data_IF_322889407268
#
_entry.id   IF_322889407268
#
_cell.length_a   1.000
_cell.length_b   1.000
_cell.length_c   1.000
_cell.angle_alpha   90.00
_cell.angle_beta   90.00
_cell.angle_gamma   90.00
#
_symmetry.space_group_name_H-M   'P 1'
#
loop_
_entity.id
_entity.type
_entity.pdbx_description
1 polymer ?
#
# COMPACT_ATOMS: atom_id res chain seq x y z
N UNK A 1 33.37 -12.46 -15.99
CA UNK A 1 31.86 -13.15 -15.73
C UNK A 1 31.80 -12.10 -14.23
N UNK A 2 30.77 -11.84 -15.14
CA UNK A 2 29.59 -10.55 -14.40
C UNK A 2 28.98 -11.31 -13.12
N UNK A 3 29.58 -11.20 -12.20
CA UNK A 3 28.96 -11.79 -10.94
C UNK A 3 27.99 -10.37 -10.29
N UNK A 4 26.45 -10.20 -10.58
CA UNK A 4 25.80 -9.75 -10.32
C UNK A 4 24.95 -10.20 -9.22
N UNK A 5 25.74 -9.88 -8.47
CA UNK A 5 25.65 -11.14 -6.77
C UNK A 5 24.30 -9.51 -5.81
N UNK A 6 23.47 -9.19 -6.06
CA UNK A 6 22.59 -8.36 -5.75
C UNK A 6 21.20 -9.16 -5.18
N UNK A 7 20.71 -10.41 -5.43
CA UNK A 7 19.53 -10.79 -5.47
C UNK A 7 18.91 -11.18 -3.75
N UNK A 8 19.95 -10.86 -2.67
CA UNK A 8 19.38 -11.51 -1.24
C UNK A 8 19.14 -10.34 -0.45
N UNK A 9 20.26 -9.22 -0.39
CA UNK A 9 20.49 -8.50 0.26
C UNK A 9 19.32 -7.50 0.28
N UNK A 10 18.72 -6.65 -1.08
CA UNK A 10 17.79 -6.46 -1.20
C UNK A 10 16.26 -6.90 -1.23
N UNK A 11 16.38 -8.18 -1.26
CA UNK A 11 14.85 -8.74 -0.82
C UNK A 11 14.68 -8.87 0.83
N UNK A 12 16.04 -9.05 1.13
CA UNK A 12 16.33 -8.99 2.90
C UNK A 12 15.25 -7.61 3.74
N UNK A 13 15.89 -6.53 2.53
CA UNK A 13 15.59 -5.53 3.36
C UNK A 13 14.59 -5.12 2.61
N UNK A 14 13.73 -5.62 1.45
CA UNK A 14 12.48 -5.18 0.79
C UNK A 14 11.43 -5.42 2.07
N UNK A 15 12.12 -7.50 2.63
CA UNK A 15 10.86 -7.80 3.48
C UNK A 15 10.62 -7.42 4.54
N UNK A 16 11.85 -6.00 5.36
CA UNK A 16 11.28 -5.31 6.84
C UNK A 16 10.00 -4.20 5.80
N UNK A 17 9.53 -4.24 4.92
CA UNK A 17 8.37 -3.10 4.30
C UNK A 17 7.23 -4.15 4.24
N UNK A 18 5.64 -3.20 4.58
CA UNK A 18 4.62 -4.39 4.42
C UNK A 18 4.58 -4.76 2.88
N UNK A 19 4.29 -5.73 2.40
CA UNK A 19 4.05 -6.48 1.01
C UNK A 19 3.83 -5.50 0.32
N UNK A 20 2.75 -4.79 0.95
CA UNK A 20 2.27 -4.11 -0.18
C UNK A 20 2.87 -2.99 -0.76
N UNK A 21 3.73 -2.89 0.22
CA UNK A 21 4.80 -1.63 -0.52
C UNK A 21 5.42 -1.86 -1.98
N UNK A 22 5.85 -3.01 -2.17
CA UNK A 22 6.65 -3.56 -3.08
C UNK A 22 5.90 -4.26 -3.99
N UNK A 23 4.94 -4.92 -3.90
CA UNK A 23 4.19 -5.57 -5.13
C UNK A 23 3.51 -4.43 -6.34
N UNK A 24 3.46 -5.28 -7.30
CA UNK A 24 2.51 -4.02 -8.13
C UNK A 24 1.17 -4.47 -8.09
N UNK A 25 0.46 -3.18 -8.75
CA UNK A 25 -1.07 -3.08 -8.23
C UNK A 25 -1.75 -4.29 -8.96
N UNK A 26 -2.35 -5.22 -8.60
CA UNK A 26 -3.57 -5.28 -9.21
C UNK A 26 -5.19 -4.98 -9.41
N UNK A 27 -5.92 -4.92 -10.64
CA UNK A 27 -7.01 -4.25 -10.45
C UNK A 27 -7.92 -5.70 -9.99
N UNK A 28 -8.95 -5.33 -8.80
CA UNK A 28 -9.54 -6.57 -8.34
C UNK A 28 -11.04 -6.46 -8.55
N UNK A 29 -11.64 -7.11 -9.24
CA UNK A 29 -13.49 -6.93 -9.73
C UNK A 29 -13.94 -8.29 -8.98
N UNK A 30 -14.75 -7.89 -8.62
CA UNK A 30 -15.63 -8.65 -7.38
C UNK A 30 -17.13 -9.29 -8.28
N UNK A 31 -16.94 -10.47 -8.72
CA UNK A 31 -18.68 -11.07 -8.96
C UNK A 31 -19.11 -11.45 -8.40
N UNK A 32 -20.40 -11.29 -8.67
CA UNK A 32 -21.83 -11.46 -8.36
C UNK A 32 -22.64 -12.54 -9.13
N UNK A 33 -23.37 -13.43 -8.85
CA UNK A 33 -24.35 -14.54 -9.58
C UNK A 33 -23.36 -14.91 -10.86
N UNK A 34 -22.15 -15.10 -10.22
CA UNK A 34 -21.33 -16.07 -11.82
C UNK A 34 -21.85 -17.39 -12.07
N UNK A 35 -22.50 -18.00 -10.94
CA UNK A 35 -23.08 -19.34 -11.10
C UNK A 35 -23.91 -19.82 -12.59
N UNK A 36 -24.64 -18.43 -13.16
CA UNK A 36 -25.35 -18.44 -14.35
C UNK A 36 -24.30 -18.48 -15.68
N UNK A 37 -23.09 -18.29 -15.69
CA UNK A 37 -22.26 -18.11 -16.43
C UNK A 37 -21.44 -20.09 -16.78
N UNK A 38 -21.40 -20.38 -17.72
CA UNK A 38 -20.40 -21.43 -18.19
C UNK A 38 -19.46 -21.61 -17.67
N UNK A 39 -18.68 -22.90 -16.82
CA UNK A 39 -17.54 -22.53 -16.42
C UNK A 39 -16.42 -22.46 -16.73
N UNK A 40 -16.13 -23.12 -18.07
CA UNK A 40 -15.41 -22.62 -19.40
C UNK A 40 -15.29 -21.19 -19.48
N UNK A 41 -16.02 -20.38 -19.69
CA UNK A 41 -16.08 -18.62 -19.82
C UNK A 41 -16.21 -18.13 -18.40
N UNK A 42 -16.11 -18.75 -17.61
CA UNK A 42 -15.78 -18.15 -15.75
C UNK A 42 -14.25 -18.06 -15.65
N UNK A 43 -13.72 -19.49 -16.26
CA UNK A 43 -12.28 -19.01 -16.09
C UNK A 43 -11.67 -18.35 -16.96
N UNK A 44 -12.19 -18.26 -17.83
CA UNK A 44 -11.12 -17.10 -18.88
C UNK A 44 -11.87 -15.74 -18.83
N UNK A 45 -12.27 -15.03 -18.57
CA UNK A 45 -13.31 -13.95 -18.29
C UNK A 45 -12.24 -12.83 -18.30
N UNK A 46 -11.23 -12.99 -17.87
CA UNK A 46 -10.32 -11.93 -18.02
C UNK A 46 -8.98 -12.34 -18.16
N UNK A 47 -9.11 -13.91 -18.87
CA UNK A 47 -7.56 -14.41 -19.07
C UNK A 47 -7.49 -13.46 -20.24
N UNK A 48 -5.81 -13.28 -20.55
CA UNK A 48 -5.51 -12.21 -21.20
C UNK A 48 -5.36 -10.87 -21.15
N UNK A 49 -4.73 -10.08 -20.12
CA UNK A 49 -4.76 -8.51 -20.05
C UNK A 49 -2.90 -8.39 -20.74
N UNK A 50 -3.63 -8.44 -22.15
CA UNK A 50 -2.33 -8.09 -23.00
C UNK A 50 -1.71 -6.90 -22.67
N UNK A 51 -2.58 -5.52 -22.40
CA UNK A 51 -2.00 -4.68 -21.87
C UNK A 51 -3.03 -3.70 -20.64
N UNK A 52 -2.31 -3.36 -19.96
CA UNK A 52 -2.88 -2.87 -18.66
C UNK A 52 -2.52 -3.84 -17.44
N UNK A 53 -2.99 -3.71 -16.52
CA UNK A 53 -2.55 -4.26 -15.35
C UNK A 53 -3.96 -5.51 -15.15
N UNK A 54 -2.57 -6.62 -14.34
CA UNK A 54 -3.76 -7.64 -14.03
C UNK A 54 -4.91 -7.53 -13.39
N UNK A 55 -6.06 -8.45 -14.25
CA UNK A 55 -7.17 -8.59 -13.30
C UNK A 55 -7.36 -9.82 -12.56
N UNK A 56 -7.77 -9.56 -11.28
CA UNK A 56 -7.73 -10.32 -10.33
C UNK A 56 -9.41 -10.71 -9.90
N UNK A 57 -10.09 -11.84 -10.51
CA UNK A 57 -11.44 -11.69 -10.03
C UNK A 57 -11.37 -12.23 -8.33
N UNK A 58 -12.73 -12.02 -7.79
CA UNK A 58 -12.60 -12.22 -6.04
C UNK A 58 -14.37 -12.92 -6.43
N UNK A 59 -14.79 -14.11 -6.48
CA UNK A 59 -16.49 -14.31 -6.51
C UNK A 59 -16.63 -13.95 -4.64
N UNK A 60 -17.80 -13.14 -4.66
CA UNK A 60 -18.77 -13.31 -3.73
C UNK A 60 -19.96 -13.62 -3.60
N UNK A 61 -20.34 -14.55 -2.64
CA UNK A 61 -21.94 -14.49 -2.68
C UNK A 61 -22.57 -13.42 -2.10
N UNK A 62 -23.59 -13.40 -2.37
CA UNK A 62 -24.23 -12.19 -2.40
C UNK A 62 -24.75 -12.10 -1.11
N UNK A 63 -24.72 -13.18 0.08
CA UNK A 63 -24.79 -12.77 1.76
C UNK A 63 -23.34 -12.39 2.35
N UNK A 64 -22.19 -12.36 1.55
CA UNK A 64 -21.13 -12.42 1.99
C UNK A 64 -20.99 -10.85 1.76
N UNK A 65 -21.48 -10.04 1.00
CA UNK A 65 -21.17 -8.94 0.93
C UNK A 65 -20.45 -8.23 2.23
N UNK A 66 -19.11 -7.92 2.24
CA UNK A 66 -18.84 -7.49 3.81
C UNK A 66 -19.88 -6.51 4.18
N UNK A 67 -20.66 -6.95 4.93
CA UNK A 67 -21.06 -6.19 5.69
C UNK A 67 -20.81 -5.59 7.16
N UNK A 68 -21.11 -4.76 7.65
CA UNK A 68 -20.66 -3.59 8.92
C UNK A 68 -19.15 -2.94 8.47
N UNK A 69 -18.92 -1.64 8.59
CA UNK A 69 -18.60 -0.64 9.66
C UNK A 69 -18.59 -1.38 10.57
N UNK A 70 -17.65 -1.44 11.60
CA UNK A 70 -17.43 -1.38 13.15
C UNK A 70 -17.49 0.19 13.22
N UNK A 71 -18.43 0.28 14.15
CA UNK A 71 -18.73 1.63 14.88
C UNK A 71 -17.86 2.72 14.95
N UNK A 72 -16.86 4.00 14.14
CA UNK A 72 -16.37 4.88 14.78
C UNK A 72 -16.19 4.70 16.80
N UNK A 73 -14.79 4.24 16.78
CA UNK A 73 -14.54 4.63 18.65
C UNK A 73 -15.27 6.19 18.61
N UNK A 74 -15.35 6.70 19.93
CA UNK A 74 -15.23 7.80 20.05
C UNK A 74 -14.38 8.91 20.12
N UNK A 75 -14.42 10.04 19.69
CA UNK A 75 -13.02 10.80 19.45
C UNK A 75 -12.30 11.34 21.02
N UNK A 76 -12.40 10.85 22.07
CA UNK A 76 -12.31 11.55 23.51
C UNK A 76 -10.58 10.69 23.84
N UNK A 77 -10.34 9.49 22.92
CA UNK A 77 -9.23 8.90 23.44
C UNK A 77 -7.96 8.73 22.51
N UNK A 78 -8.07 9.68 21.25
CA UNK A 78 -7.52 9.37 20.44
C UNK A 78 -6.12 10.28 20.57
N UNK A 79 -6.06 11.28 21.29
CA UNK A 79 -4.51 11.83 21.83
C UNK A 79 -3.76 10.56 22.97
N UNK A 80 -4.24 9.90 23.64
CA UNK A 80 -3.83 8.88 24.79
C UNK A 80 -3.68 7.61 24.12
N UNK A 81 -3.34 6.72 22.77
CA UNK A 81 -2.93 5.53 22.46
C UNK A 81 -2.06 6.01 21.51
N UNK A 82 -0.75 4.59 21.29
CA UNK A 82 -0.08 4.39 20.52
C UNK A 82 -0.80 4.52 19.18
N UNK A 83 -0.78 5.42 17.95
CA UNK A 83 -1.69 5.09 17.43
C UNK A 83 -2.06 4.27 17.06
N UNK A 84 -3.51 3.43 17.28
CA UNK A 84 -3.86 2.22 16.21
C UNK A 84 -4.55 2.41 14.84
N UNK A 85 -3.78 3.89 14.30
CA UNK A 85 -4.03 4.91 13.41
C UNK A 85 -2.55 5.04 12.35
N UNK A 86 -1.56 4.39 13.32
CA UNK A 86 -0.55 4.35 12.01
C UNK A 86 -1.99 3.52 10.76
N UNK A 87 -0.93 3.83 9.87
CA UNK A 87 -1.64 3.36 7.91
C UNK A 87 -1.83 1.50 8.29
N UNK A 88 -2.96 0.78 8.51
CA UNK A 88 -3.13 -0.48 9.02
C UNK A 88 -2.26 -1.03 7.71
N UNK A 89 -1.55 -2.08 8.38
CA UNK A 89 -1.32 -2.67 7.32
C UNK A 89 -2.21 -3.31 6.63
N UNK A 90 -3.47 -3.42 7.05
CA UNK A 90 -4.80 -3.95 6.65
C UNK A 90 -5.19 -2.96 5.79
N UNK A 91 -5.35 -1.48 5.71
CA UNK A 91 -5.30 -0.36 4.77
C UNK A 91 -4.89 -0.24 3.37
N UNK A 92 -3.59 -0.46 3.58
CA UNK A 92 -3.13 -0.32 1.88
C UNK A 92 -3.21 -1.73 1.27
N UNK A 93 -3.72 -3.50 2.20
CA UNK A 93 -3.79 -4.65 1.72
C UNK A 93 -5.20 -4.14 1.26
N UNK A 94 -6.04 -3.61 1.92
CA UNK A 94 -7.30 -3.49 1.39
C UNK A 94 -7.61 -2.85 -0.21
N UNK A 95 -6.54 -1.77 -0.54
CA UNK A 95 -6.45 -0.99 -1.36
C UNK A 95 -5.84 -1.80 -2.66
N UNK A 96 -4.73 -2.76 -1.96
CA UNK A 96 -4.28 -3.51 -3.35
C UNK A 96 -4.58 -5.48 -3.50
N UNK A 97 -4.93 -5.66 -2.53
CA UNK A 97 -5.85 -7.15 -2.54
C UNK A 97 -6.82 -7.51 -2.20
N UNK A 98 -7.62 -6.69 -1.52
CA UNK A 98 -9.02 -7.37 -0.32
C UNK A 98 -10.08 -6.90 -1.19
N UNK A 99 -10.02 -5.85 -1.81
CA UNK A 99 -11.80 -4.40 -1.77
C UNK A 99 -11.53 -4.34 -3.82
N UNK A 100 -12.73 -4.66 -4.50
CA UNK A 100 -12.73 -4.52 -5.70
C UNK A 100 -13.34 -3.09 -5.75
N UNK A 101 -12.51 -2.76 -7.11
CA UNK A 101 -12.54 -1.52 -8.01
C UNK A 101 -14.36 -1.38 -8.02
N UNK A 102 -15.08 -2.41 -8.88
CA UNK A 102 -15.62 -2.69 -9.65
C UNK A 102 -16.07 -4.00 -9.00
N UNK A 103 -17.56 -4.47 -8.83
CA UNK A 103 -18.11 -5.43 -8.45
C UNK A 103 -19.45 -5.53 -9.96
N UNK A 104 -19.10 -6.98 -10.09
CA UNK A 104 -20.05 -7.27 -11.99
C UNK A 104 -21.08 -7.93 -10.99
N UNK A 105 -22.54 -8.03 -11.12
CA UNK A 105 -23.71 -8.61 -10.95
C UNK A 105 -23.98 -9.11 -12.05
N UNK A 106 -24.37 -10.25 -12.34
CA UNK A 106 -24.74 -11.38 -13.34
C UNK A 106 -25.71 -11.62 -13.00
N UNK A 107 -26.76 -11.59 -13.74
CA UNK A 107 -28.34 -11.83 -13.48
C UNK A 107 -29.12 -12.85 -14.97
N UNK A 108 -29.68 -12.97 -15.45
CA UNK A 108 -30.11 -14.26 -16.55
C UNK A 108 -31.44 -13.22 -16.94
N UNK A 109 -31.53 -12.64 -18.03
CA UNK A 109 -32.94 -11.99 -18.84
C UNK A 109 -33.77 -12.62 -17.60
N UNK A 110 -34.35 -14.07 -17.82
CA UNK A 110 -35.56 -14.52 -17.08
C UNK A 110 -35.98 -14.24 -15.61
N UNK A 111 -34.36 -14.01 -14.77
CA UNK A 111 -34.70 -13.40 -13.34
C UNK A 111 -34.75 -12.25 -13.34
N UNK A 112 -34.24 -11.22 -13.84
CA UNK A 112 -34.36 -9.33 -14.42
C UNK A 112 -35.54 -9.31 -14.57
N UNK A 113 -36.35 -9.70 -15.48
CA UNK A 113 -37.55 -9.25 -15.86
C UNK A 113 -39.02 -10.32 -15.39
N UNK A 114 -38.69 -11.27 -14.47
CA UNK A 114 -40.04 -11.83 -13.48
C UNK A 114 -40.60 -11.00 -12.91
N UNK A 115 -42.00 -10.86 -12.96
CA UNK A 115 -42.61 -10.90 -12.17
C UNK A 115 -42.83 -10.97 -10.33
N UNK A 116 -42.02 -11.97 -10.48
CA UNK A 116 -41.74 -12.26 -8.41
C UNK A 116 -40.54 -11.71 -8.21
N UNK A 117 -39.46 -11.65 -8.89
CA UNK A 117 -38.64 -11.19 -8.58
C UNK A 117 -38.04 -9.56 -8.41
N UNK A 118 -37.83 -8.73 -7.28
CA UNK A 118 -37.20 -7.30 -7.00
C UNK A 118 -36.11 -7.01 -7.29
N UNK A 119 -35.98 -7.40 -8.33
CA UNK A 119 -34.39 -7.00 -8.89
C UNK A 119 -34.44 -5.68 -8.68
N UNK A 120 -34.47 -4.66 -8.69
CA UNK A 120 -34.57 -3.05 -8.56
C UNK A 120 -34.35 -2.84 -7.02
N UNK A 121 -35.38 -3.25 -6.12
CA UNK A 121 -34.77 -3.01 -4.81
C UNK A 121 -33.37 -3.93 -4.64
N UNK A 122 -32.75 -5.05 -4.71
CA UNK A 122 -31.90 -5.85 -4.77
C UNK A 122 -30.86 -5.22 -5.31
N UNK A 123 -30.70 -4.64 -6.36
CA UNK A 123 -29.85 -3.73 -7.03
C UNK A 123 -29.52 -2.29 -5.64
N UNK A 124 -30.38 -1.68 -5.51
CA UNK A 124 -30.03 -0.49 -4.88
C UNK A 124 -29.75 -1.08 -3.34
N UNK A 125 -29.71 -2.00 -2.99
CA UNK A 125 -29.68 -2.54 -1.53
C UNK A 125 -28.36 -2.38 -1.44
N UNK A 126 -27.30 -3.42 -2.59
CA UNK A 126 -25.93 -3.25 -3.28
C UNK A 126 -25.32 -2.35 -3.23
N UNK A 127 -25.98 -1.31 -3.86
CA UNK A 127 -25.71 -0.71 -4.18
C UNK A 127 -24.92 0.54 -3.55
N UNK A 128 -26.03 0.68 -1.90
CA UNK A 128 -25.87 1.43 -0.64
C UNK A 128 -24.95 0.73 -0.26
N UNK A 129 -24.74 -0.64 -0.38
CA UNK A 129 -23.96 -1.11 0.66
C UNK A 129 -22.23 -0.79 -0.41
N UNK A 130 -21.99 -0.84 -1.42
CA UNK A 130 -21.17 -0.45 -2.79
C UNK A 130 -20.36 1.06 -2.48
N UNK A 131 -21.59 1.85 -1.92
CA UNK A 131 -21.96 3.77 -2.17
C UNK A 131 -20.58 3.89 -1.18
N UNK A 132 -20.68 3.58 0.09
CA UNK A 132 -19.85 3.43 0.98
C UNK A 132 -18.86 3.58 1.08
N UNK A 133 -18.33 2.83 0.10
CA UNK A 133 -17.00 2.16 -0.23
C UNK A 133 -16.14 3.06 -1.83
N UNK A 134 -17.34 3.74 -2.09
CA UNK A 134 -17.30 4.05 -3.72
C UNK A 134 -16.74 2.79 -4.33
N UNK A 135 -17.37 2.28 -4.07
CA UNK A 135 -17.34 0.39 -5.56
C UNK A 135 -18.13 1.25 -6.63
N UNK A 136 -17.49 0.88 -7.37
CA UNK A 136 -18.37 1.32 -8.89
C UNK A 136 -19.20 -0.79 -8.89
N UNK A 137 -20.57 -0.67 -9.37
CA UNK A 137 -21.52 -1.56 -9.92
C UNK A 137 -21.59 -1.79 -11.19
N UNK A 138 -21.41 -2.77 -11.56
CA UNK A 138 -22.03 -3.38 -13.00
C UNK A 138 -23.15 -4.28 -13.05
N UNK A 139 -24.55 -3.79 -13.55
CA UNK A 139 -25.34 -5.37 -14.21
C UNK A 139 -24.78 -5.83 -15.53
N UNK A 140 -24.51 -6.56 -15.43
CA UNK A 140 -24.36 -7.60 -16.70
C UNK A 140 -25.65 -8.38 -16.89
N UNK A 141 -26.61 -8.74 -18.36
CA UNK A 141 -27.51 -9.62 -18.13
C UNK A 141 -26.96 -10.63 -19.52
N UNK A 142 -27.48 -11.87 -18.92
CA UNK A 142 -27.20 -12.53 -19.67
C UNK A 142 -28.35 -13.27 -20.50
N UNK A 143 -28.23 -13.32 -21.96
CA UNK A 143 -29.02 -13.27 -22.71
C UNK A 143 -28.33 -14.06 -23.97
N UNK A 144 -29.27 -14.94 -24.53
CA UNK A 144 -28.65 -15.24 -26.48
C UNK A 144 -28.96 -14.39 -27.27
N UNK A 145 -30.14 -13.44 -27.30
CA UNK A 145 -30.88 -12.43 -28.00
C UNK A 145 -30.36 -11.30 -27.41
N UNK A 146 -29.75 -10.39 -27.11
CA UNK A 146 -29.08 -9.23 -26.86
C UNK A 146 -30.30 -8.17 -27.81
N UNK A 147 -30.15 -8.20 -29.27
CA UNK A 147 -30.29 -7.24 -30.04
C UNK A 147 -32.15 -6.90 -29.64
N UNK A 148 -32.89 -7.85 -29.67
CA UNK A 148 -34.30 -7.83 -29.37
C UNK A 148 -34.49 -7.59 -27.79
N UNK A 149 -33.53 -8.00 -27.14
CA UNK A 149 -34.23 -7.65 -25.89
C UNK A 149 -33.88 -5.51 -26.04
N UNK A 150 -32.48 -5.52 -25.68
CA UNK A 150 -32.76 -3.98 -26.26
C UNK A 150 -33.49 -3.14 -26.61
N UNK A 151 -34.49 -3.68 -27.64
CA UNK A 151 -35.08 -3.09 -28.08
C UNK A 151 -36.86 -3.01 -27.53
N UNK A 152 -36.39 -3.56 -26.15
CA UNK A 152 -37.95 -3.98 -25.07
C UNK A 152 -38.18 -2.36 -24.41
N UNK A 153 -39.17 -1.85 -24.63
CA UNK A 153 -39.57 -1.22 -23.54
C UNK A 153 -39.49 -0.98 -22.34
N UNK A 154 -39.64 -2.52 -21.84
CA UNK A 154 -38.94 -2.93 -20.00
C UNK A 154 -37.58 -2.64 -20.24
N UNK A 155 -36.79 -3.25 -21.08
CA UNK A 155 -35.39 -3.13 -20.50
C UNK A 155 -34.98 -1.38 -20.78
N UNK A 156 -35.42 -0.83 -21.62
CA UNK A 156 -35.33 0.86 -21.84
C UNK A 156 -35.84 1.47 -20.77
N UNK A 157 -36.87 1.17 -20.08
CA UNK A 157 -37.63 1.11 -18.46
C UNK A 157 -36.81 1.33 -17.23
N UNK A 158 -36.41 -0.07 -17.21
CA UNK A 158 -34.93 -0.66 -16.14
C UNK A 158 -34.15 0.21 -16.28
N UNK A 159 -33.25 0.49 -17.18
CA UNK A 159 -32.14 1.04 -17.66
C UNK A 159 -32.24 2.57 -17.10
N UNK A 160 -33.11 3.07 -17.19
CA UNK A 160 -33.32 4.26 -16.74
C UNK A 160 -33.65 4.66 -14.83
N UNK A 161 -34.33 3.48 -14.43
CA UNK A 161 -34.21 3.10 -12.99
C UNK A 161 -33.46 3.02 -12.24
N UNK A 162 -32.73 2.11 -12.69
CA UNK A 162 -31.58 1.51 -12.41
C UNK A 162 -30.14 2.08 -11.85
N UNK A 163 -29.89 2.44 -10.52
CA UNK A 163 -28.79 3.03 -10.09
C UNK A 163 -27.57 2.05 -10.47
N UNK A 164 -26.96 2.08 -11.18
CA UNK A 164 -25.65 1.32 -11.27
C UNK A 164 -24.99 1.94 -12.35
N UNK A 165 -23.66 1.94 -12.81
CA UNK A 165 -22.52 3.05 -13.10
C UNK A 165 -22.06 1.92 -14.54
N UNK A 166 -22.55 0.72 -14.62
CA UNK A 166 -22.44 0.19 -15.58
C UNK A 166 -24.09 -0.85 -16.17
N UNK A 167 -24.51 -0.47 -17.18
CA UNK A 167 -25.66 -1.67 -17.75
C UNK A 167 -25.14 -2.09 -18.75
N UNK A 168 -24.58 -3.64 -18.94
CA UNK A 168 -24.31 -4.22 -20.19
C UNK A 168 -25.03 -5.41 -20.78
N UNK A 169 -25.15 -5.98 -21.37
CA UNK A 169 -25.52 -7.34 -22.12
C UNK A 169 -24.30 -8.54 -22.29
N UNK A 170 -24.70 -9.75 -21.77
CA UNK A 170 -23.71 -10.95 -22.07
C UNK A 170 -24.31 -11.51 -23.00
N UNK A 171 -23.83 -11.89 -23.96
CA UNK A 171 -23.87 -12.49 -25.50
C UNK A 171 -23.62 -14.15 -25.37
N UNK A 172 -24.32 -14.72 -24.68
CA UNK A 172 -23.67 -16.16 -24.60
C UNK A 172 -23.68 -16.83 -26.13
N UNK A 173 -24.22 -16.15 -27.26
CA UNK A 173 -24.00 -16.82 -28.52
C UNK A 173 -22.52 -16.15 -28.93
N UNK A 174 -22.43 -14.75 -28.21
CA UNK A 174 -20.93 -14.36 -28.52
C UNK A 174 -20.05 -14.07 -27.47
N UNK A 175 -19.70 -14.64 -26.56
CA UNK A 175 -19.26 -14.57 -25.31
C UNK A 175 -17.83 -13.76 -25.43
N UNK A 176 -16.74 -14.00 -26.60
CA UNK A 176 -15.87 -13.32 -26.79
C UNK A 176 -16.12 -11.65 -26.77
N UNK A 177 -16.43 -11.58 -28.08
CA UNK A 177 -16.89 -9.88 -27.44
C UNK A 177 -17.80 -8.94 -26.54
N UNK A 178 -18.72 -9.88 -25.54
CA UNK A 178 -19.21 -9.92 -24.13
C UNK A 178 -18.18 -9.69 -22.97
N UNK A 179 -16.91 -10.45 -23.27
CA UNK A 179 -16.03 -10.32 -22.42
C UNK A 179 -15.05 -8.83 -22.80
N UNK A 180 -14.70 -8.33 -23.87
CA UNK A 180 -14.10 -7.84 -24.30
C UNK A 180 -14.56 -6.13 -24.06
N UNK A 181 -16.07 -6.07 -23.86
CA UNK A 181 -16.73 -5.34 -23.45
C UNK A 181 -16.85 -4.82 -22.44
N UNK A 182 -17.18 -6.02 -21.37
CA UNK A 182 -16.75 -5.81 -20.07
C UNK A 182 -15.64 -5.55 -19.70
N UNK A 183 -14.73 -6.49 -19.97
CA UNK A 183 -13.23 -5.60 -19.96
C UNK A 183 -13.05 -4.42 -19.79
N UNK A 184 -13.70 -3.49 -20.98
CA UNK A 184 -13.44 -2.11 -21.56
C UNK A 184 -14.48 -1.87 -20.03
N UNK A 185 -14.97 -1.90 -20.00
CA UNK A 185 -16.10 -0.96 -18.75
C UNK A 185 -15.51 -1.05 -17.59
N UNK A 186 -14.88 -1.95 -16.73
CA UNK A 186 -14.30 -2.36 -15.86
C UNK A 186 -13.10 -1.82 -15.81
N UNK A 187 -11.94 -2.15 -16.88
CA UNK A 187 -11.01 -0.69 -16.89
C UNK A 187 -11.36 1.02 -16.46
N UNK A 188 -11.97 1.14 -17.35
CA UNK A 188 -12.61 2.44 -17.36
C UNK A 188 -13.12 3.09 -16.14
N UNK A 189 -14.50 2.35 -15.48
CA UNK A 189 -15.05 2.24 -14.17
C UNK A 189 -13.96 2.26 -12.77
N UNK A 190 -13.00 1.55 -13.09
CA UNK A 190 -11.82 1.31 -11.63
C UNK A 190 -10.90 2.48 -12.06
N UNK A 191 -10.60 2.90 -12.99
CA UNK A 191 -9.73 4.09 -13.22
C UNK A 191 -10.77 5.71 -12.44
N UNK A 192 -12.12 5.66 -12.64
CA UNK A 192 -12.74 6.26 -11.85
C UNK A 192 -13.35 5.96 -10.85
N UNK A 193 -12.62 4.76 -10.05
CA UNK A 193 -12.96 4.79 -8.79
C UNK A 193 -12.07 4.73 -8.04
N UNK A 194 -10.37 4.91 -8.58
CA UNK A 194 -9.19 5.44 -7.73
C UNK A 194 -9.08 7.03 -7.99
N UNK A 195 -9.97 7.45 -9.16
CA UNK A 195 -9.59 9.12 -9.05
C UNK A 195 -10.45 9.60 -8.24
N UNK A 196 -11.83 9.41 -8.11
CA UNK A 196 -12.55 9.61 -7.03
C UNK A 196 -11.67 9.69 -5.01
N UNK A 197 -11.62 8.59 -5.35
CA UNK A 197 -10.55 8.18 -4.02
C UNK A 197 -9.16 8.84 -4.00
N UNK A 198 -8.85 9.49 -5.02
CA UNK A 198 -7.44 10.55 -4.91
C UNK A 198 -7.63 12.11 -4.79
N UNK A 199 -8.87 11.95 -5.44
CA UNK A 199 -9.60 13.25 -5.34
C UNK A 199 -10.05 13.13 -3.83
N UNK A 200 -10.68 12.66 -2.95
CA UNK A 200 -11.38 12.55 -1.70
C UNK A 200 -10.07 12.65 -0.48
N UNK A 201 -9.10 12.17 -0.96
CA UNK A 201 -7.69 11.41 -0.22
C UNK A 201 -7.01 13.35 -0.23
N UNK A 202 -6.99 13.96 -1.59
CA UNK A 202 -6.51 14.82 -1.65
C UNK A 202 -7.02 16.11 -0.69
N UNK A 203 -8.57 16.35 -0.90
CA UNK A 203 -8.89 17.40 -0.94
C UNK A 203 -9.11 17.19 0.99
N UNK A 204 -9.15 15.99 1.58
CA UNK A 204 -9.42 15.89 2.91
C UNK A 204 -7.69 16.34 3.38
N UNK A 205 -6.23 15.87 2.95
CA UNK A 205 -5.16 16.48 3.04
C UNK A 205 -5.15 18.31 2.99
N UNK A 206 -6.17 18.59 2.61
CA UNK A 206 -6.04 20.18 2.46
C UNK A 206 -6.67 20.98 3.51
N UNK A 207 -7.89 19.85 4.05
CA UNK A 207 -8.55 20.83 4.74
C UNK A 207 -8.40 20.42 6.19
N UNK A 208 -7.36 19.65 6.12
CA UNK A 208 -6.80 19.04 8.08
C UNK A 208 -6.09 20.38 8.36
N UNK A 209 -6.49 20.48 9.32
CA UNK A 209 -5.56 21.87 10.53
C UNK A 209 -4.28 20.72 10.88
N UNK A 210 -3.88 19.49 11.28
CA UNK A 210 -2.76 18.55 12.04
C UNK A 210 -2.34 17.78 10.66
N UNK A 211 -0.87 18.04 10.85
CA UNK A 211 0.18 17.67 10.18
C UNK A 211 0.10 16.43 10.21
N UNK A 212 -0.01 15.50 11.31
CA UNK A 212 0.11 14.33 10.97
C UNK A 212 -1.61 13.40 10.02
N UNK A 213 -2.48 13.98 10.22
CA UNK A 213 -3.82 13.52 9.30
C UNK A 213 -3.75 14.13 8.05
N UNK A 214 -2.94 15.74 7.91
CA UNK A 214 -2.42 15.84 6.07
C UNK A 214 -1.66 14.87 5.59
N UNK A 215 -0.39 14.66 6.30
CA UNK A 215 0.41 13.63 5.78
C UNK A 215 -0.03 12.11 5.60
N UNK A 216 -0.98 11.91 6.13
CA UNK A 216 -1.14 10.15 6.23
C UNK A 216 -2.10 10.03 5.26
N UNK A 217 -3.44 11.53 5.02
CA UNK A 217 -4.02 11.31 3.94
C UNK A 217 -3.27 12.01 2.25
N UNK A 218 -2.36 12.73 2.36
CA UNK A 218 -1.63 12.42 1.07
C UNK A 218 -0.76 11.46 0.58
N UNK A 219 0.07 10.93 1.90
CA UNK A 219 0.43 9.32 1.58
C UNK A 219 -1.14 8.67 0.73
N UNK A 220 -2.29 8.87 1.11
CA UNK A 220 -3.17 7.90 0.42
C UNK A 220 -3.54 8.65 -0.51
N UNK A 221 -3.53 9.58 -0.69
CA UNK A 221 -4.04 10.20 -2.24
C UNK A 221 -2.68 9.34 -3.18
N UNK A 222 -1.46 9.85 -2.64
CA UNK A 222 -0.09 9.41 -3.50
C UNK A 222 -0.39 7.94 -4.22
N UNK A 223 -0.56 6.90 -2.84
CA UNK A 223 -0.56 5.47 -3.33
C UNK A 223 -2.13 4.95 -3.38
N UNK A 224 -2.93 5.81 -3.70
CA UNK A 224 -4.16 5.47 -4.69
C UNK A 224 -3.78 6.05 -6.42
N UNK A 225 -3.02 7.49 -6.16
CA UNK A 225 -3.08 7.67 -7.75
C UNK A 225 -1.64 6.54 -8.42
N UNK A 226 -1.09 5.80 -7.81
CA UNK A 226 -0.10 4.80 -8.35
C UNK A 226 -0.81 3.51 -8.47
N UNK A 227 -1.87 3.27 -8.29
CA UNK A 227 -3.01 2.36 -7.94
C UNK A 227 -4.18 2.82 -9.48
N UNK A 228 -4.07 3.95 -9.87
CA UNK A 228 -4.86 4.45 -11.57
C UNK A 228 -4.86 3.27 -12.70
N UNK A 229 -3.60 3.56 -12.92
CA UNK A 229 -2.31 3.26 -14.35
C UNK A 229 -1.56 3.13 -14.23
N UNK A 230 -0.43 2.25 -15.08
CA UNK A 230 0.91 2.32 -15.22
C UNK A 230 1.22 3.48 -16.00
N UNK A 231 1.06 4.52 -16.21
CA UNK A 231 1.18 5.98 -17.08
C UNK A 231 2.45 7.22 -15.73
N UNK A 232 2.99 7.77 -17.03
CA UNK A 232 4.24 8.44 -16.59
C UNK A 232 3.47 9.78 -15.91
N UNK A 233 2.54 9.87 -16.13
CA UNK A 233 1.63 11.10 -15.64
C UNK A 233 0.63 10.91 -14.18
N UNK A 234 0.68 10.01 -13.53
CA UNK A 234 -0.09 9.33 -12.58
C UNK A 234 1.16 9.27 -11.65
N UNK A 235 2.07 8.50 -11.94
CA UNK A 235 3.84 8.61 -11.38
C UNK A 235 4.39 10.33 -10.78
N UNK A 236 3.85 11.18 -11.68
CA UNK A 236 4.45 12.65 -11.55
C UNK A 236 3.28 12.86 -10.38
N UNK A 237 1.73 12.71 -10.55
CA UNK A 237 1.36 12.99 -9.47
C UNK A 237 1.21 12.55 -7.87
N UNK A 238 1.70 11.06 -8.04
CA UNK A 238 1.99 10.03 -7.22
C UNK A 238 3.27 10.73 -6.66
N UNK A 239 4.33 11.35 -7.08
CA UNK A 239 5.37 11.77 -6.22
C UNK A 239 5.10 13.18 -5.66
N UNK A 240 4.37 13.86 -6.42
CA UNK A 240 4.13 15.18 -6.39
C UNK A 240 3.40 15.32 -4.66
N UNK A 241 2.72 14.05 -4.51
CA UNK A 241 1.69 14.03 -3.13
C UNK A 241 2.41 12.90 -1.82
N UNK A 242 3.55 12.25 -2.94
CA UNK A 242 4.45 11.80 -1.57
C UNK A 242 5.17 12.76 -0.69
N UNK A 243 5.57 13.61 -2.01
CA UNK A 243 6.61 15.02 -1.47
C UNK A 243 5.29 15.86 -0.39
N UNK A 244 4.62 16.15 -0.56
CA UNK A 244 3.54 16.86 0.12
C UNK A 244 3.38 15.99 1.45
N UNK A 245 3.21 14.71 1.57
CA UNK A 245 3.29 14.19 2.57
C UNK A 245 4.66 13.68 3.42
N UNK A 246 5.63 14.35 3.09
CA UNK A 246 6.94 14.22 3.49
C UNK A 246 6.94 15.93 4.13
N UNK A 247 6.91 16.52 3.64
CA UNK A 247 6.72 18.01 3.91
C UNK A 247 5.97 18.31 5.03
N UNK A 248 4.31 18.14 5.02
CA UNK A 248 3.59 17.27 6.09
C UNK A 248 4.69 17.03 7.53
N UNK A 249 4.85 15.81 7.20
CA UNK A 249 5.73 15.28 8.07
C UNK A 249 6.96 15.71 8.58
N UNK A 250 7.37 16.31 8.34
CA UNK A 250 8.72 17.11 8.68
C UNK A 250 8.47 18.27 10.11
N UNK A 251 7.50 19.10 8.94
CA UNK A 251 6.40 19.93 10.20
C UNK A 251 6.40 19.32 11.23
N UNK A 252 5.45 17.63 11.23
CA UNK A 252 5.34 17.17 12.99
C UNK A 252 6.13 16.96 13.78
N UNK A 253 7.51 16.89 12.58
CA UNK A 253 8.86 16.35 13.45
C UNK A 253 9.46 17.97 13.97
N UNK A 254 9.32 18.95 13.07
CA UNK A 254 9.73 20.21 13.83
C UNK A 254 8.94 20.68 14.74
N UNK A 255 7.72 20.70 15.10
CA UNK A 255 6.46 20.93 16.16
C UNK A 255 6.88 20.24 17.43
N UNK A 256 7.02 18.81 17.15
CA UNK A 256 7.23 18.45 18.10
C UNK A 256 8.44 18.41 18.56
N UNK A 257 9.52 18.95 18.41
CA UNK A 257 10.33 19.61 19.22
C UNK A 257 10.04 20.67 20.56
N UNK A 258 8.80 21.06 20.31
CA UNK A 258 7.74 22.18 21.44
C UNK A 258 6.90 21.33 22.50
N UNK A 259 6.68 20.28 22.10
CA UNK A 259 5.81 19.44 23.04
C UNK A 259 6.32 17.87 23.76
N UNK A 260 5.98 18.10 25.05
CA UNK A 260 6.26 16.66 25.65
C UNK A 260 5.19 15.93 25.14
N UNK A 261 4.99 15.08 24.57
CA UNK A 261 4.99 13.83 23.72
C UNK A 261 5.33 12.98 23.47
N UNK A 262 4.95 11.43 23.51
CA UNK A 262 5.47 9.99 23.94
C UNK A 262 6.62 9.47 22.57
N UNK A 263 7.19 9.15 23.24
CA UNK A 263 8.41 8.30 22.73
C UNK A 263 7.35 7.37 21.26
N UNK A 264 6.71 6.85 21.11
CA UNK A 264 5.47 6.19 20.25
C UNK A 264 5.50 6.95 19.20
N UNK A 265 4.95 8.31 19.36
CA UNK A 265 5.13 8.91 18.14
C UNK A 265 6.15 9.13 17.19
N UNK A 266 6.81 9.66 17.74
CA UNK A 266 8.09 9.79 16.75
C UNK A 266 8.58 8.40 15.81
N UNK A 267 8.37 7.24 16.72
CA UNK A 267 8.99 6.33 16.37
C UNK A 267 7.86 5.95 14.86
N UNK A 268 6.76 6.32 14.67
CA UNK A 268 5.25 5.96 14.04
C UNK A 268 5.72 7.25 13.02
N UNK A 269 6.27 8.28 12.86
CA UNK A 269 6.53 9.66 12.09
C UNK A 269 7.61 9.14 11.48
N UNK A 270 8.77 8.61 11.84
CA UNK A 270 10.34 7.44 11.19
C UNK A 270 9.54 6.83 10.32
N UNK A 271 8.45 5.90 10.78
CA UNK A 271 8.06 4.52 9.91
C UNK A 271 7.41 5.10 8.85
N UNK A 272 6.39 6.28 9.09
CA UNK A 272 6.19 7.41 7.61
C UNK A 272 6.62 8.01 6.60
N UNK A 273 7.91 8.21 7.12
CA UNK A 273 8.65 8.47 6.34
C UNK A 273 9.76 7.48 5.24
N UNK A 274 9.89 6.46 6.70
CA UNK A 274 10.66 5.49 5.76
C UNK A 274 9.75 4.83 4.35
N UNK A 275 8.18 4.84 4.60
CA UNK A 275 7.23 4.41 3.91
C UNK A 275 7.05 5.18 2.40
N UNK A 276 7.11 6.82 2.55
CA UNK A 276 7.40 7.34 1.31
C UNK A 276 8.70 7.97 1.02
N UNK A 277 9.89 7.23 1.77
CA UNK A 277 11.07 7.34 0.93
C UNK A 277 11.73 5.96 0.09
N UNK A 278 10.81 4.96 0.48
CA UNK A 278 10.72 3.85 -0.27
C UNK A 278 9.79 3.96 -1.71
N UNK A 279 8.67 4.17 -1.58
CA UNK A 279 7.52 4.39 -2.67
C UNK A 279 8.03 5.43 -3.62
N UNK A 280 8.77 6.91 -3.28
CA UNK A 280 9.52 7.87 -3.89
C UNK A 280 10.24 7.63 -4.82
N UNK A 281 11.68 6.97 -3.78
CA UNK A 281 12.50 6.52 -4.76
C UNK A 281 12.17 5.05 -5.60
N UNK A 282 11.35 4.11 -5.55
CA UNK A 282 10.65 3.36 -6.20
C UNK A 282 9.93 4.12 -7.68
N UNK A 283 9.56 5.35 -7.40
CA UNK A 283 8.44 6.14 -8.33
C UNK A 283 9.82 6.34 -9.34
N UNK A 284 10.74 7.22 -8.40
CA UNK A 284 11.61 8.18 -8.95
C UNK A 284 12.50 6.85 -10.14
N UNK A 285 12.52 6.06 -9.56
CA UNK A 285 13.59 4.94 -10.46
C UNK A 285 12.33 4.49 -11.64
N UNK A 286 11.45 4.01 -11.58
CA UNK A 286 10.12 4.02 -12.46
C UNK A 286 10.50 5.35 -13.99
N UNK A 287 10.74 6.49 -13.10
CA UNK A 287 10.61 7.69 -14.26
C UNK A 287 11.99 8.18 -14.47
N UNK A 288 13.25 7.13 -14.26
CA UNK A 288 14.96 7.54 -14.38
C UNK A 288 15.13 8.89 -13.67
N UNK A 289 14.25 9.60 -12.82
CA UNK A 289 14.77 10.42 -12.56
C UNK A 289 15.86 10.72 -11.02
N UNK A 290 16.84 10.39 -11.39
CA UNK A 290 17.77 9.72 -10.03
C UNK A 290 18.63 10.91 -9.74
N UNK A 291 18.45 12.29 -10.48
CA UNK A 291 18.96 13.30 -10.07
C UNK A 291 17.94 13.78 -9.01
N UNK A 292 16.96 13.24 -8.25
CA UNK A 292 15.70 13.95 -8.17
C UNK A 292 15.71 13.22 -6.63
N UNK A 293 16.30 12.13 -6.70
CA UNK A 293 16.83 10.71 -5.84
C UNK A 293 17.96 10.96 -5.06
N UNK A 294 18.77 11.94 -5.74
CA UNK A 294 20.19 11.74 -4.38
C UNK A 294 20.33 13.43 -3.45
N UNK A 295 19.02 14.46 -4.66
CA UNK A 295 18.56 15.73 -3.96
C UNK A 295 17.37 15.46 -2.42
N UNK A 296 16.87 14.96 -2.46
CA UNK A 296 15.52 14.04 -1.90
C UNK A 296 16.27 13.33 -0.52
N UNK A 297 17.29 13.01 -0.70
CA UNK A 297 18.17 11.83 -0.09
C UNK A 297 18.86 12.98 0.74
N UNK A 298 19.68 13.93 0.20
CA UNK A 298 20.17 15.21 0.94
C UNK A 298 19.34 15.73 1.78
N UNK A 299 18.10 16.14 1.23
CA UNK A 299 17.33 17.02 2.31
C UNK A 299 16.64 15.94 3.09
N UNK A 300 16.22 14.74 3.09
CA UNK A 300 16.57 13.82 4.15
C UNK A 300 17.25 13.59 5.38
N UNK A 301 18.91 13.48 4.52
CA UNK A 301 20.22 13.50 5.97
C UNK A 301 19.72 15.05 6.68
N UNK A 302 19.80 16.01 6.09
CA UNK A 302 19.72 17.53 6.71
C UNK A 302 18.58 16.94 7.76
N UNK A 303 17.28 16.71 7.24
CA UNK A 303 16.00 17.00 8.56
C UNK A 303 15.87 15.83 9.17
N UNK A 304 16.80 15.00 9.16
CA UNK A 304 16.21 13.58 10.00
C UNK A 304 17.46 13.32 11.02
N UNK A 305 18.46 13.37 10.12
CA UNK A 305 19.69 13.01 11.05
C UNK A 305 19.66 13.81 12.11
N UNK A 306 18.82 15.12 12.44
CA UNK A 306 19.05 15.63 13.79
C UNK A 306 18.42 15.35 14.82
N UNK A 307 17.29 14.73 14.50
CA UNK A 307 15.97 15.10 14.99
C UNK A 307 15.95 13.17 15.56
N UNK A 308 16.52 12.90 16.60
CA UNK A 308 16.38 11.53 17.62
C UNK A 308 14.76 11.60 18.28
N UNK A 309 14.38 12.59 18.78
CA UNK A 309 13.62 12.29 19.38
C UNK A 309 14.28 12.33 21.29
N UNK A 310 13.35 11.91 22.19
CA UNK A 310 13.99 11.31 23.56
C UNK A 310 15.15 10.42 23.64
N UNK A 311 16.05 10.57 24.79
CA UNK A 311 17.64 9.65 24.07
C UNK A 311 17.28 8.59 24.41
N UNK A 312 16.19 7.93 24.94
CA UNK A 312 16.18 6.29 24.93
C UNK A 312 15.46 6.00 23.53
N UNK A 313 15.29 6.88 23.17
CA UNK A 313 15.10 6.46 21.27
C UNK A 313 16.54 6.83 20.29
N UNK A 314 17.51 6.77 21.26
CA UNK A 314 19.06 7.23 20.34
C UNK A 314 19.48 6.05 19.41
N UNK A 315 19.69 4.68 19.62
CA UNK A 315 19.26 3.47 19.41
C UNK A 315 18.15 3.01 18.33
N UNK A 316 17.35 3.13 18.49
CA UNK A 316 16.41 2.60 17.22
C UNK A 316 16.27 4.01 16.39
N UNK A 317 16.63 5.73 16.48
CA UNK A 317 16.84 6.63 15.22
C UNK A 317 18.05 5.87 14.56
N UNK A 318 19.31 5.59 15.20
CA UNK A 318 20.56 5.43 14.65
C UNK A 318 20.46 3.95 13.64
N UNK A 319 19.82 2.55 13.86
CA UNK A 319 19.10 1.65 13.15
C UNK A 319 18.52 2.34 11.91
N UNK A 320 17.43 3.34 12.43
CA UNK A 320 16.64 3.90 11.47
C UNK A 320 16.91 4.55 10.41
N UNK A 321 17.92 5.18 10.34
CA UNK A 321 18.74 6.08 9.23
C UNK A 321 19.50 4.88 8.83
N UNK A 322 20.69 4.30 9.16
CA UNK A 322 21.35 3.30 8.68
C UNK A 322 20.20 2.21 7.70
N UNK A 323 19.10 2.26 7.73
CA UNK A 323 17.88 1.16 7.10
C UNK A 323 17.96 2.17 6.04
N UNK A 324 17.72 3.75 5.54
CA UNK A 324 17.54 4.16 4.61
C UNK A 324 18.45 4.75 4.14
N UNK A 325 20.05 5.02 4.38
CA UNK A 325 21.25 4.40 3.86
C UNK A 325 21.01 3.53 3.58
N UNK A 326 21.16 2.39 3.72
CA UNK A 326 20.77 0.72 2.84
C UNK A 326 20.65 0.85 1.76
N UNK A 327 19.09 1.37 1.72
CA UNK A 327 18.11 1.49 0.76
C UNK A 327 18.89 2.31 -0.81
N UNK A 328 19.04 3.52 -0.18
CA UNK A 328 20.00 4.22 -1.33
C UNK A 328 20.81 3.58 -1.68
N UNK A 329 21.72 2.83 -0.82
CA UNK A 329 23.29 2.18 -1.51
C UNK A 329 22.54 0.96 -2.30
N UNK A 330 22.00 0.16 -2.03
CA UNK A 330 21.20 -0.62 -2.97
C UNK A 330 20.32 -0.48 -4.43
N UNK A 331 19.95 1.19 -4.19
CA UNK A 331 19.52 1.17 -5.34
C UNK A 331 20.09 2.03 -6.41
N UNK A 332 21.38 2.94 -5.79
CA UNK A 332 22.71 3.14 -6.54
C UNK A 332 23.17 1.97 -7.21
N UNK A 333 23.75 0.87 -6.42
CA UNK A 333 24.20 -0.62 -6.96
C UNK A 333 23.14 -1.06 -8.08
N UNK A 334 21.94 -1.64 -7.81
CA UNK A 334 21.24 -1.92 -8.93
C UNK A 334 21.10 -1.36 -10.25
N UNK A 335 21.53 0.39 -10.12
CA UNK A 335 21.16 0.90 -11.04
C UNK A 335 22.22 0.99 -11.66
N UNK A 336 23.59 0.91 -11.34
CA UNK A 336 24.75 1.20 -11.63
C UNK A 336 25.55 2.63 -12.34
N UNK A 337 24.34 3.17 -11.16
CA UNK A 337 24.92 4.98 -11.51
C UNK A 337 26.00 5.08 -10.77
N UNK A 338 26.37 5.19 -10.03
CA UNK A 338 27.75 5.71 -9.64
C UNK A 338 28.60 4.31 -8.13
N UNK A 339 29.56 3.75 -8.36
CA UNK A 339 29.74 2.35 -7.58
C UNK A 339 30.58 3.30 -6.31
N UNK A 340 31.17 4.76 -6.70
CA UNK A 340 31.16 5.55 -5.09
C UNK A 340 30.66 5.83 -4.68
N UNK A 341 29.29 6.44 -5.08
CA UNK A 341 28.03 6.79 -3.84
C UNK A 341 27.61 5.62 -3.75
N UNK A 342 27.58 4.21 -4.13
CA UNK A 342 26.64 2.83 -3.37
C UNK A 342 27.42 2.77 -2.29
N UNK A 343 29.33 2.39 -2.76
CA UNK A 343 29.61 2.55 -1.49
C UNK A 343 29.94 3.39 -0.56
N UNK A 344 29.90 4.78 -0.67
CA UNK A 344 29.68 5.46 0.51
C UNK A 344 28.18 5.53 1.27
N UNK A 345 27.08 5.24 0.90
CA UNK A 345 25.60 4.79 1.12
C UNK A 345 25.86 3.50 1.95
N UNK A 346 26.52 2.65 1.65
CA UNK A 346 26.29 1.22 2.02
C UNK A 346 27.53 1.58 3.67
N UNK A 347 28.41 2.35 3.33
CA UNK A 347 29.49 2.59 4.55
C UNK A 347 28.60 3.11 5.60
N UNK A 348 27.61 4.76 5.47
CA UNK A 348 27.23 5.07 6.47
C UNK A 348 26.19 4.52 6.76
N UNK A 349 25.73 3.32 6.15
CA UNK A 349 24.38 2.85 6.78
C UNK A 349 25.51 1.57 7.83
N UNK A 350 26.41 1.22 7.25
CA UNK A 350 27.08 0.16 8.60
C UNK A 350 27.57 1.31 9.91
N UNK A 351 28.27 2.61 9.58
CA UNK A 351 28.85 3.37 10.83
C UNK A 351 27.14 3.75 11.45
N UNK A 352 26.14 4.06 10.96
CA UNK A 352 24.77 4.41 11.86
C UNK A 352 24.59 2.72 12.97
N UNK A 353 24.68 1.70 12.10
CA UNK A 353 24.37 0.38 12.89
C UNK A 353 25.31 0.48 13.74
N UNK A 354 26.60 0.49 14.04
CA UNK A 354 27.61 0.60 14.60
C UNK A 354 27.70 1.35 16.01
N UNK A 355 26.80 2.62 15.72
CA UNK A 355 26.57 3.66 16.71
C UNK A 355 24.73 3.11 17.45
N UNK A 356 24.45 2.24 16.53
CA UNK A 356 23.27 1.77 17.13
C UNK A 356 23.73 0.33 18.26
N UNK A 357 25.05 -0.18 18.17
CA UNK A 357 25.06 -1.23 18.64
C UNK A 357 25.31 -0.79 19.97
N UNK A 358 26.86 -0.09 19.71
CA UNK A 358 27.41 0.72 20.73
C UNK A 358 26.50 1.49 21.90
N UNK A 359 25.36 2.01 21.06
CA UNK A 359 24.33 2.57 22.37
C UNK A 359 23.58 1.78 23.25
N UNK A 360 23.34 0.46 22.58
CA UNK A 360 23.04 -0.69 22.71
C UNK A 360 24.06 -1.42 24.14
N UNK A 361 25.16 -1.62 23.81
CA UNK A 361 26.53 -2.61 24.89
C UNK A 361 26.65 -0.99 25.60
N UNK A 362 26.31 0.39 25.60
CA UNK A 362 26.72 0.92 26.72
C UNK A 362 25.26 1.11 27.73
N UNK A 363 24.65 1.06 26.95
CA UNK A 363 22.73 0.69 27.89
C UNK A 363 22.82 -0.80 28.78
N UNK A 364 23.75 -1.56 28.22
CA UNK A 364 23.58 -2.75 28.90
C UNK A 364 24.33 -3.01 29.78
N UNK A 365 25.93 -2.54 29.80
CA UNK A 365 27.31 -2.45 30.08
C UNK A 365 26.51 -1.39 31.56
N UNK A 366 25.74 -0.76 31.80
CA UNK A 366 25.54 0.08 32.62
C UNK A 366 24.49 -0.12 33.85
N UNK A 367 24.76 0.32 34.60
CA UNK A 367 24.10 0.12 35.86
C UNK A 367 22.40 -0.33 36.02
N UNK A 368 21.55 0.01 34.91
CA UNK A 368 19.88 -0.10 34.35
C UNK A 368 19.87 -1.24 34.55
N UNK A 369 20.78 -2.44 33.47
CA UNK A 369 20.20 -3.26 32.86
C UNK A 369 20.17 -4.67 33.95
N UNK A 370 20.66 -4.10 35.24
CA UNK A 370 20.92 -5.06 36.40
C UNK A 370 19.59 -4.61 37.25
N UNK A 371 18.90 -3.12 37.34
CA UNK A 371 17.87 -3.07 37.92
C UNK A 371 16.23 -3.26 36.90
N UNK A 372 16.95 -3.53 35.82
CA UNK A 372 15.51 -4.35 34.62
C UNK A 372 15.11 -5.37 34.78
N UNK A 373 16.82 -6.40 35.11
CA UNK A 373 16.94 -8.07 35.29
C UNK A 373 16.22 -8.27 36.41
N UNK A 374 15.64 -7.08 36.85
CA UNK A 374 14.57 -7.64 38.30
C UNK A 374 13.30 -7.95 38.40
N UNK A 375 12.40 -7.28 36.70
CA UNK A 375 11.65 -7.21 36.51
C UNK A 375 11.32 -8.29 35.37
N UNK A 376 12.51 -9.31 34.95
CA UNK A 376 12.15 -10.73 33.86
C UNK A 376 12.12 -11.77 34.87
N UNK A 377 11.37 -12.46 34.15
CA UNK A 377 11.20 -13.88 34.53
C UNK A 377 12.65 -14.86 34.75
N UNK A 378 13.00 -15.34 35.68
CA UNK A 378 14.17 -16.06 35.91
C UNK A 378 14.82 -16.36 34.90
N UNK A 379 14.47 -16.72 33.92
CA UNK A 379 14.45 -17.95 32.84
C UNK A 379 15.16 -16.66 31.51
N UNK A 380 15.52 -15.59 31.83
CA UNK A 380 15.43 -14.55 30.81
C UNK A 380 16.92 -14.00 31.81
N UNK A 381 18.09 -14.51 31.45
CA UNK A 381 18.89 -13.93 31.83
C UNK A 381 19.44 -12.71 30.57
N UNK A 382 20.19 -11.61 31.26
CA UNK A 382 20.55 -10.51 31.28
C UNK A 382 21.29 -10.89 29.20
N UNK A 383 22.24 -12.15 29.44
CA UNK A 383 23.02 -12.23 28.32
C UNK A 383 21.93 -12.76 27.49
N UNK A 384 21.16 -13.14 27.50
CA UNK A 384 19.82 -14.03 26.65
C UNK A 384 19.22 -13.17 25.68
N UNK A 385 18.81 -11.44 27.00
CA UNK A 385 18.08 -10.37 26.39
C UNK A 385 19.00 -9.61 25.33
N UNK A 386 20.40 -9.31 25.53
CA UNK A 386 21.45 -9.37 25.19
C UNK A 386 21.84 -9.46 23.28
N UNK A 387 21.59 -11.41 24.03
CA UNK A 387 22.10 -11.91 22.31
C UNK A 387 20.52 -11.78 21.64
N UNK A 388 19.48 -11.47 22.11
CA UNK A 388 18.11 -11.35 21.04
C UNK A 388 18.11 -9.95 20.80
N UNK A 389 18.45 -8.75 21.82
CA UNK A 389 19.29 -7.53 20.82
C UNK A 389 19.91 -7.36 20.02
N UNK A 390 21.13 -7.85 20.07
CA UNK A 390 22.15 -8.05 19.66
C UNK A 390 21.47 -8.85 18.12
N UNK A 391 21.28 -10.06 17.93
CA UNK A 391 20.41 -11.07 16.94
C UNK A 391 19.23 -10.08 16.45
N UNK A 392 18.65 -9.48 16.52
CA UNK A 392 17.68 -8.69 16.37
C UNK A 392 18.35 -7.04 14.91
N UNK A 393 19.29 -6.89 16.04
CA UNK A 393 20.11 -6.15 15.04
C UNK A 393 21.28 -5.87 14.23
N UNK A 394 21.70 -7.89 14.20
CA UNK A 394 23.07 -8.23 13.70
C UNK A 394 22.67 -9.02 12.96
N UNK A 395 21.89 -9.65 12.47
CA UNK A 395 21.16 -10.41 11.49
C UNK A 395 21.32 -10.11 10.37
N UNK A 396 21.39 -8.42 10.43
CA UNK A 396 21.24 -7.62 8.96
C UNK A 396 23.05 -7.13 8.68
N UNK A 397 23.78 -6.64 9.47
CA UNK A 397 25.16 -6.90 9.52
C UNK A 397 26.19 -8.06 9.19
N UNK A 398 25.57 -9.36 9.73
CA UNK A 398 26.39 -10.40 9.38
C UNK A 398 26.10 -10.76 8.08
N UNK A 399 24.91 -10.74 7.65
CA UNK A 399 24.46 -11.22 6.33
C UNK A 399 25.41 -10.59 5.12
N UNK A 400 25.69 -9.23 5.51
CA UNK A 400 26.29 -8.08 4.52
C UNK A 400 27.97 -8.37 4.71
N UNK A 401 28.31 -8.76 5.77
CA UNK A 401 29.74 -8.74 5.68
C UNK A 401 30.46 -10.25 5.86
N UNK A 402 29.77 -11.23 5.79
CA UNK A 402 29.89 -12.57 5.63
C UNK A 402 29.71 -12.63 3.81
N UNK A 403 29.28 -11.98 3.02
CA UNK A 403 28.50 -12.55 1.51
C UNK A 403 29.70 -11.43 1.15
N UNK A 404 30.32 -10.23 1.61
CA UNK A 404 31.85 -9.57 0.98
C UNK A 404 32.76 -9.90 1.24
N UNK A 405 33.23 -10.93 2.21
CA UNK A 405 33.90 -11.51 2.84
C UNK A 405 34.44 -12.78 1.69
N UNK A 406 33.71 -13.42 1.68
CA UNK A 406 33.57 -14.82 0.69
C UNK A 406 33.91 -14.41 -0.73
N UNK A 407 33.47 -13.37 -1.21
CA UNK A 407 33.30 -12.60 -2.53
C UNK A 407 34.42 -12.06 -2.78
N UNK A 408 35.38 -11.88 -1.80
CA UNK A 408 36.81 -10.53 -2.33
C UNK A 408 37.75 -11.86 -1.96
N UNK A 409 37.49 -13.46 -1.87
CA UNK A 409 38.22 -14.67 -1.71
C UNK A 409 38.29 -15.58 -2.96
N UNK A 410 37.19 -15.12 -3.60
CA UNK A 410 37.71 -16.01 -5.25
C UNK A 410 37.80 -14.73 -6.20
#
# INVERSE_FOLDING_TARGET
MDYTFVPDEEKCLISEYPPELYREPFLIVGLLGGDNIPQNIKTNLFDDSIEGRKIVTFTASKEYLPLKKKPPHPPIYEFLQPDEYFIRVEWLNKVRQDRPSVMVLFETQETVFSPYNNILQEIDTIHDILSSRHTKLVLEIITCSPQILSSTDEFVSLKKRMNVDGFLLFNLNDPKQSIEVLTKTVKQLSLRHYSDMEYNYFTRAESMKFPWYSAVSYFKAAFVSENQEASFQNYKNSIKYYMKSYTSVLELLRSEEQRFYKSSNVLATKELISWIMFRLFNLLEKTAAFKEISEFFILFEKSCSTYVGVEELQCAHQKWLARQFQLIGVIYEKHKLTKTLSLFYSYASLVNYTKAYNLISTMFNGNSVKEFTKYLPPSYTPEKFYEYAIKQSFNLLFKIQVCRYVCNQK
#
